data_IF_337776795640
#
_entry.id   IF_337776795640
#
_cell.length_a   1.000
_cell.length_b   1.000
_cell.length_c   1.000
_cell.angle_alpha   90.00
_cell.angle_beta   90.00
_cell.angle_gamma   90.00
#
_symmetry.space_group_name_H-M   'P 1'
#
loop_
_entity.id
_entity.type
_entity.pdbx_description
1 polymer ?
#
# COMPACT_ATOMS: atom_id res chain seq x y z
N UNK A 1 -6.11 -1.36 -11.60
CA UNK A 1 -6.17 -1.46 -10.58
C UNK A 1 -7.02 -1.90 -9.50
N UNK A 2 -5.70 -2.44 -8.48
CA UNK A 2 -6.32 -3.09 -7.69
C UNK A 2 -6.69 -2.06 -6.00
N UNK A 3 -7.13 -2.44 -5.24
CA UNK A 3 -7.24 -1.41 -4.05
C UNK A 3 -7.77 -1.79 -2.32
N UNK A 4 -7.70 -1.89 -1.65
CA UNK A 4 -8.04 -2.27 -0.51
C UNK A 4 -8.71 -0.52 0.54
N UNK A 5 -9.75 -0.46 1.26
CA UNK A 5 -9.95 0.87 1.74
C UNK A 5 -11.00 -0.64 3.05
N UNK A 6 -10.50 0.38 4.13
CA UNK A 6 -11.08 -0.30 5.35
C UNK A 6 -10.97 0.67 6.36
N UNK A 7 -11.60 0.90 7.09
CA UNK A 7 -11.14 1.46 8.67
C UNK A 7 -10.27 -0.07 9.81
N UNK A 8 -9.36 0.70 10.37
CA UNK A 8 -8.38 -0.33 10.67
C UNK A 8 -8.93 0.22 12.31
N UNK A 9 -7.79 -0.74 13.67
CA UNK A 9 -8.39 -0.60 15.08
C UNK A 9 -6.82 -0.61 15.87
N UNK A 10 -6.33 -0.13 16.62
CA UNK A 10 -4.66 -0.46 16.99
C UNK A 10 -4.10 1.06 16.73
N UNK A 11 -2.95 1.40 17.33
CA UNK A 11 -2.09 2.49 17.41
C UNK A 11 -1.41 2.60 16.03
N UNK A 12 -1.23 3.97 15.56
CA UNK A 12 -1.43 4.23 14.53
C UNK A 12 0.30 4.29 13.64
N UNK A 13 1.12 4.11 14.42
CA UNK A 13 2.39 4.02 14.12
C UNK A 13 2.93 2.44 14.26
N UNK A 14 2.18 1.73 15.00
CA UNK A 14 2.10 0.19 14.79
C UNK A 14 1.73 -0.55 13.31
N UNK A 15 0.60 0.27 13.22
CA UNK A 15 -0.15 -0.38 11.97
C UNK A 15 1.26 -0.02 10.74
N UNK A 16 1.11 1.25 10.55
CA UNK A 16 1.98 2.17 9.79
C UNK A 16 3.30 1.01 9.55
N UNK A 17 3.87 0.69 10.42
CA UNK A 17 5.22 -0.05 10.57
C UNK A 17 4.63 -1.68 10.38
N UNK A 18 3.90 -2.20 10.63
CA UNK A 18 3.61 -3.57 10.08
C UNK A 18 3.27 -3.53 8.98
N UNK A 19 2.59 -2.51 8.24
CA UNK A 19 2.29 -2.51 7.07
C UNK A 19 3.47 -2.10 5.90
N UNK A 20 4.58 -1.06 6.01
CA UNK A 20 5.21 -0.72 5.94
C UNK A 20 6.20 -2.29 5.71
N UNK A 21 6.60 -3.18 6.74
CA UNK A 21 7.03 -4.10 6.73
C UNK A 21 7.09 -5.62 6.26
N UNK A 22 5.22 -5.52 5.87
CA UNK A 22 4.86 -6.54 5.03
C UNK A 22 5.22 -6.09 3.70
N UNK A 23 5.14 -4.79 3.27
CA UNK A 23 5.38 -4.90 1.68
C UNK A 23 6.94 -5.01 1.38
N UNK A 24 8.03 -4.17 2.63
CA UNK A 24 9.54 -4.63 2.16
C UNK A 24 10.26 -6.11 2.05
N UNK A 25 9.39 -7.15 3.22
CA UNK A 25 9.49 -8.20 3.11
C UNK A 25 8.61 -9.11 2.29
N UNK A 26 7.78 -8.39 1.70
CA UNK A 26 7.34 -9.28 0.84
C UNK A 26 7.12 -9.49 -0.80
N UNK A 27 8.47 -8.74 -0.74
CA UNK A 27 9.80 -8.56 -2.70
C UNK A 27 10.91 -8.00 -1.72
N UNK A 28 12.22 -8.86 -2.60
CA UNK A 28 13.28 -8.32 -2.50
C UNK A 28 12.88 -6.87 -3.78
N UNK A 29 12.75 -6.51 -4.26
CA UNK A 29 12.76 -5.67 -5.36
C UNK A 29 11.89 -3.79 -5.10
N UNK A 30 11.28 -4.54 -3.48
CA UNK A 30 10.32 -3.45 -3.26
C UNK A 30 10.94 -2.13 -2.58
N UNK A 31 10.63 -1.14 -2.97
CA UNK A 31 11.37 0.16 -2.28
C UNK A 31 10.13 1.35 -2.04
N UNK A 32 10.49 2.18 -0.91
CA UNK A 32 9.93 3.36 -1.06
C UNK A 32 10.58 4.53 -1.74
N UNK A 33 9.19 5.22 -2.55
CA UNK A 33 9.66 6.12 -3.96
C UNK A 33 9.53 7.41 -2.99
N UNK A 34 8.33 7.58 -2.32
CA UNK A 34 8.40 8.71 -1.80
C UNK A 34 7.34 8.47 -0.27
N UNK A 35 7.42 9.36 0.60
CA UNK A 35 6.43 9.72 1.69
C UNK A 35 5.98 10.89 2.05
N UNK A 36 5.25 11.06 2.62
CA UNK A 36 4.78 12.53 3.33
C UNK A 36 3.51 11.81 4.32
N UNK A 37 3.73 12.92 5.64
CA UNK A 37 3.30 12.71 7.03
C UNK A 37 3.04 14.14 7.25
N UNK A 38 1.74 14.55 7.95
CA UNK A 38 1.66 15.83 8.07
C UNK A 38 0.09 15.46 9.08
N UNK A 39 -0.02 16.76 9.89
CA UNK A 39 -1.20 16.88 10.84
C UNK A 39 -1.59 18.07 10.36
N UNK A 40 -3.41 17.76 10.35
CA UNK A 40 -3.80 19.47 10.57
C UNK A 40 -4.94 19.49 11.80
N UNK A 41 -4.45 20.26 12.66
CA UNK A 41 -5.30 19.97 13.83
C UNK A 41 -4.59 18.49 14.69
N UNK A 42 -5.43 17.73 14.91
CA UNK A 42 -5.38 16.54 15.51
C UNK A 42 -5.49 15.67 14.49
N UNK A 43 -5.82 15.90 13.67
CA UNK A 43 -6.12 14.81 11.94
C UNK A 43 -4.46 14.24 11.75
N UNK A 44 -4.08 12.84 11.54
CA UNK A 44 -2.51 12.69 11.21
C UNK A 44 -3.11 11.58 9.94
N UNK A 45 -1.98 12.86 8.35
CA UNK A 45 -2.72 11.62 7.40
C UNK A 45 -0.93 11.33 7.18
N UNK A 46 -0.52 10.09 6.83
CA UNK A 46 0.49 9.56 5.94
C UNK A 46 0.55 8.77 4.77
N UNK A 47 0.76 9.48 3.60
CA UNK A 47 0.61 9.17 2.45
C UNK A 47 2.45 8.65 1.92
N UNK A 48 2.72 6.98 1.34
CA UNK A 48 3.59 6.82 1.02
C UNK A 48 3.43 5.71 0.05
N UNK A 49 4.55 6.21 -1.50
CA UNK A 49 3.97 5.11 -2.52
C UNK A 49 5.43 4.07 -2.12
N UNK A 50 4.95 2.75 -2.40
CA UNK A 50 6.30 1.77 -2.87
C UNK A 50 5.99 1.56 -4.30
N UNK A 51 7.20 0.86 -4.59
CA UNK A 51 7.73 -0.01 -6.25
C UNK A 51 7.79 -1.09 -6.05
N UNK A 52 7.97 -2.07 -6.93
CA UNK A 52 8.70 -3.68 -7.23
C UNK A 52 8.90 -3.69 -8.76
N UNK A 53 9.47 -4.41 -8.71
CA UNK A 53 9.08 -4.90 -10.61
C UNK A 53 7.76 -6.13 -10.37
N UNK A 54 7.35 -6.14 -11.67
CA UNK A 54 6.35 -6.75 -11.84
C UNK A 54 7.11 -8.63 -12.80
N UNK A 55 6.96 -9.42 -12.17
CA UNK A 55 7.02 -10.33 -12.51
C UNK A 55 6.54 -11.44 -13.12
N UNK A 56 5.46 -10.93 -13.90
CA UNK A 56 5.17 -11.25 -14.87
C UNK A 56 4.87 -10.60 -16.50
N UNK A 57 5.53 -8.99 -16.06
CA UNK A 57 5.03 -8.10 -17.13
C UNK A 57 6.77 -7.34 -17.09
N UNK A 58 6.49 -6.59 -17.79
CA UNK A 58 7.91 -5.76 -18.34
C UNK A 58 7.44 -4.59 -17.08
N UNK A 59 8.77 -4.02 -16.43
CA UNK A 59 8.10 -2.37 -15.75
C UNK A 59 7.67 -2.88 -14.31
N UNK A 60 7.06 -1.58 -13.82
CA UNK A 60 7.37 -1.68 -12.14
C UNK A 60 5.69 -1.64 -11.95
N UNK A 61 5.65 -2.12 -10.52
CA UNK A 61 3.89 -2.06 -10.10
C UNK A 61 4.77 -1.16 -8.76
N UNK A 62 3.69 -0.15 -8.47
CA UNK A 62 3.31 0.63 -7.22
C UNK A 62 2.34 0.73 -6.62
N UNK A 63 2.38 1.19 -4.97
CA UNK A 63 1.48 1.21 -4.37
C UNK A 63 1.42 2.13 -3.11
N UNK A 64 0.29 2.48 -3.78
CA UNK A 64 0.33 4.16 -2.57
C UNK A 64 -0.47 3.40 -1.26
N UNK A 65 -0.06 3.93 0.13
CA UNK A 65 -0.89 3.97 1.13
C UNK A 65 -0.88 5.28 1.46
N UNK A 66 -1.87 5.18 1.67
CA UNK A 66 -2.82 6.52 2.64
C UNK A 66 -3.53 5.64 4.31
N UNK A 67 -2.27 6.86 5.00
CA UNK A 67 -3.07 5.93 6.39
C UNK A 67 -3.77 7.15 7.40
N UNK A 68 -4.84 7.71 7.48
CA UNK A 68 -5.55 8.39 7.99
C UNK A 68 -6.25 8.30 9.22
N UNK A 69 -5.67 9.13 10.49
CA UNK A 69 -6.50 9.31 11.81
C UNK A 69 -7.42 10.57 12.17
N UNK A 70 -8.15 10.44 12.29
CA UNK A 70 -9.27 11.88 12.74
C UNK A 70 -10.82 11.17 13.32
N UNK A 71 -10.70 12.11 14.38
CA UNK A 71 -11.49 11.66 15.45
C UNK A 71 -11.80 10.39 15.80
N UNK A 72 -9.94 9.84 16.73
CA UNK A 72 -10.00 8.62 16.98
C UNK A 72 -10.12 7.26 16.32
N UNK A 73 -10.54 7.33 14.90
CA UNK A 73 -11.02 6.52 13.64
C UNK A 73 -9.42 6.99 13.26
N UNK A 74 -9.01 5.14 12.40
CA UNK A 74 -8.15 5.10 11.38
C UNK A 74 -8.59 4.55 10.22
N UNK A 75 -8.09 5.05 9.19
CA UNK A 75 -8.55 4.70 7.95
C UNK A 75 -7.53 4.43 6.96
N UNK A 76 -7.58 3.14 6.42
CA UNK A 76 -6.96 2.84 4.96
C UNK A 76 -7.06 3.01 3.71
N UNK A 77 -6.08 3.32 2.77
CA UNK A 77 -6.76 3.48 1.70
C UNK A 77 -5.25 2.71 1.10
N UNK A 78 -5.38 1.50 0.12
CA UNK A 78 -3.84 1.33 0.07
C UNK A 78 -4.84 0.62 -1.89
N UNK A 79 -3.88 1.17 -2.70
CA UNK A 79 -4.21 1.18 -4.06
C UNK A 79 -3.16 1.11 -4.85
N UNK A 80 -3.07 0.40 -5.62
CA UNK A 80 -1.89 -0.45 -6.85
C UNK A 80 -2.33 -0.15 -8.22
N UNK A 81 -1.20 0.24 -8.59
CA UNK A 81 -0.97 0.19 -10.54
C UNK A 81 0.27 0.11 -11.01
N UNK A 82 -0.36 -0.41 -12.29
CA UNK A 82 0.88 -0.76 -13.09
C UNK A 82 1.26 0.31 -13.99
N UNK A 83 2.23 0.42 -14.60
CA UNK A 83 2.79 1.19 -15.73
C UNK A 83 2.52 0.42 -17.25
N UNK A 84 2.16 -0.24 -17.37
CA UNK A 84 2.27 -1.09 -18.27
C UNK A 84 1.70 -0.87 -20.01
N UNK A 85 1.94 -1.50 -21.22
CA UNK A 85 1.24 -1.23 -22.38
C UNK A 85 -0.04 -2.55 -22.01
N UNK A 86 -1.22 -1.56 -22.87
CA UNK A 86 -2.63 -1.90 -23.30
C UNK A 86 -2.44 -4.01 -23.40
N UNK A 87 -1.19 -4.20 -24.24
CA UNK A 87 -1.10 -5.73 -24.56
C UNK A 87 -0.88 -6.53 -23.28
N UNK A 88 -0.51 -5.83 -21.66
CA UNK A 88 0.13 -6.83 -21.05
C UNK A 88 -1.08 -6.54 -19.80
N UNK A 89 -2.11 -5.67 -20.56
CA UNK A 89 -3.14 -5.76 -19.38
C UNK A 89 -3.23 -6.72 -18.41
N UNK A 90 -3.95 -7.90 -18.64
CA UNK A 90 -4.02 -8.78 -17.81
C UNK A 90 -2.97 -9.09 -16.65
N UNK A 91 -1.68 -9.39 -17.32
CA UNK A 91 -0.32 -9.52 -16.32
C UNK A 91 -0.28 -8.45 -15.43
N UNK A 92 -0.46 -7.45 -16.12
CA UNK A 92 -0.47 -6.14 -14.83
C UNK A 92 -1.15 -6.05 -13.68
N UNK A 93 -2.42 -6.81 -14.20
CA UNK A 93 -3.53 -6.70 -13.13
C UNK A 93 -3.21 -7.53 -12.33
N UNK A 94 -2.69 -8.27 -12.30
CA UNK A 94 -2.13 -9.90 -11.90
C UNK A 94 -0.93 -9.32 -10.83
N UNK A 95 -0.11 -8.41 -11.45
CA UNK A 95 0.73 -7.94 -10.39
C UNK A 95 0.21 -6.86 -9.64
N UNK A 96 -0.28 -6.00 -9.77
CA UNK A 96 -1.01 -5.00 -9.07
C UNK A 96 -2.07 -5.90 -7.84
N UNK A 97 -2.28 -6.76 -7.94
CA UNK A 97 -3.22 -8.03 -7.21
C UNK A 97 -2.23 -8.52 -5.90
N UNK A 98 -1.29 -8.82 -6.78
CA UNK A 98 -0.14 -9.86 -6.47
C UNK A 98 0.62 -8.72 -5.01
N UNK A 99 1.10 -7.62 -5.87
CA UNK A 99 1.32 -6.60 -4.67
C UNK A 99 0.48 -6.47 -3.63
N UNK A 100 -0.49 -5.77 -3.70
CA UNK A 100 -1.68 -5.50 -2.93
C UNK A 100 -1.46 -6.68 -1.77
N UNK A 101 -1.76 -8.31 -2.34
CA UNK A 101 -2.21 -9.45 -1.12
C UNK A 101 -0.67 -9.49 0.01
N UNK A 102 0.44 -8.85 -0.60
CA UNK A 102 1.80 -8.70 0.28
C UNK A 102 1.12 -7.79 1.95
N UNK A 103 0.18 -6.98 2.06
CA UNK A 103 0.24 -5.90 3.18
C UNK A 103 -1.64 -6.64 3.74
N UNK A 104 -2.09 -7.88 2.80
CA UNK A 104 -3.79 -8.26 3.21
C UNK A 104 -3.53 -8.81 4.55
N UNK A 105 -2.59 -9.39 4.92
CA UNK A 105 -2.41 -10.03 5.88
C UNK A 105 -2.31 -9.00 7.53
N UNK A 106 -1.34 -8.58 7.23
CA UNK A 106 -1.18 -7.32 8.34
C UNK A 106 -2.23 -6.42 8.22
N UNK A 107 -3.09 -6.01 7.21
CA UNK A 107 -4.52 -5.47 7.23
C UNK A 107 -5.49 -6.27 8.11
N UNK A 108 -5.72 -7.87 7.87
CA UNK A 108 -5.99 -8.45 8.52
C UNK A 108 -6.22 -8.69 10.42
N UNK A 109 -4.67 -7.93 10.79
CA UNK A 109 -4.58 -8.06 11.50
C UNK A 109 -5.39 -6.73 12.91
N UNK A 110 -5.69 -5.62 12.15
CA UNK A 110 -5.99 -4.56 12.73
C UNK A 110 -7.51 -4.42 12.69
N UNK A 111 -8.31 -5.03 11.74
CA UNK A 111 -9.78 -4.76 11.33
C UNK A 111 -10.50 -5.50 12.56
#
# INVERSE_FOLDING_TARGET
MAKIECELHGNFDAILNTLHNAVMSGSSSASVEDSSNFYIGSTRCVVRTYERYSYLGNGRVSMNITLLEADGRIFLSAITSGGSQAMFFKINTIGENSFLDTIRNAVSQFI
#
